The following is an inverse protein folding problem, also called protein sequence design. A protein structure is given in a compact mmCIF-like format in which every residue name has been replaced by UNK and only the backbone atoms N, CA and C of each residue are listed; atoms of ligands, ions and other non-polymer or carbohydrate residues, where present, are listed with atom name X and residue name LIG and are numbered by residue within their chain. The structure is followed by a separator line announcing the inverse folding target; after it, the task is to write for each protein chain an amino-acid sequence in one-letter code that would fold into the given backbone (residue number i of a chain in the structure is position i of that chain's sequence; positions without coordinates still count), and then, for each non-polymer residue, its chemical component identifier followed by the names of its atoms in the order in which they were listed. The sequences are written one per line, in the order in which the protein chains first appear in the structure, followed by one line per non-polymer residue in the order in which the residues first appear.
data_IF_124271729222
#
_entry.id   IF_124271729222
#
_cell.length_a   1.000
_cell.length_b   1.000
_cell.length_c   1.000
_cell.angle_alpha   90.00
_cell.angle_beta   90.00
_cell.angle_gamma   90.00
#
_symmetry.space_group_name_H-M   'P 1'
#
loop_
_entity.id
_entity.type
_entity.pdbx_description
1 polymer ?
#
# COMPACT_ATOMS: atom_id res chain seq x y z
N UNK A 1 -18.79 18.31 68.03
CA UNK A 1 -19.05 17.91 66.83
C UNK A 1 -18.68 16.93 66.58
N UNK A 2 -18.74 16.10 66.30
CA UNK A 2 -18.15 14.27 65.93
C UNK A 2 -18.56 13.95 64.82
N UNK A 3 -17.82 14.36 63.98
CA UNK A 3 -18.32 13.84 62.42
C UNK A 3 -17.51 12.49 62.65
N UNK A 4 -18.01 11.52 61.94
CA UNK A 4 -17.58 10.07 61.54
C UNK A 4 -15.80 10.19 61.18
N UNK A 5 -15.40 9.34 61.78
CA UNK A 5 -14.04 9.46 61.07
C UNK A 5 -13.35 9.23 59.58
N UNK A 6 -14.02 8.39 58.78
CA UNK A 6 -14.51 7.75 57.50
C UNK A 6 -14.24 8.65 56.78
N UNK A 7 -13.67 9.85 56.57
CA UNK A 7 -13.51 10.73 55.43
C UNK A 7 -12.24 11.47 55.08
N UNK A 8 -11.04 11.70 56.21
CA UNK A 8 -9.97 12.03 55.83
C UNK A 8 -8.91 11.59 55.06
N UNK A 9 -8.81 11.74 53.80
CA UNK A 9 -8.01 10.68 52.77
C UNK A 9 -6.46 10.74 53.48
N UNK A 10 -5.74 12.17 54.32
CA UNK A 10 -4.63 11.89 54.60
C UNK A 10 -5.20 10.55 56.20
N UNK A 11 -5.63 10.41 56.84
CA UNK A 11 -5.52 9.58 58.24
C UNK A 11 -5.84 8.24 57.02
N UNK A 12 -6.28 8.18 56.14
CA UNK A 12 -6.76 6.98 56.11
C UNK A 12 -5.02 6.31 54.82
N UNK A 13 -4.39 6.74 55.14
CA UNK A 13 -3.46 7.37 54.10
C UNK A 13 -2.51 6.67 54.89
N UNK A 14 -2.50 7.59 56.10
CA UNK A 14 -1.06 6.75 56.96
C UNK A 14 -1.78 6.09 57.60
N UNK A 15 -2.79 5.65 58.37
CA UNK A 15 -3.16 3.99 58.81
C UNK A 15 -3.13 2.78 57.23
N UNK A 16 -3.06 2.80 56.21
CA UNK A 16 -2.54 2.08 54.94
C UNK A 16 -0.91 2.10 55.44
N UNK A 17 -0.42 3.58 55.37
CA UNK A 17 0.81 3.17 55.55
C UNK A 17 1.71 2.50 56.92
N UNK A 18 0.87 2.64 58.14
CA UNK A 18 0.99 1.59 59.04
C UNK A 18 1.10 0.39 59.22
N UNK A 19 0.02 0.00 58.16
CA UNK A 19 -0.59 -1.41 58.07
C UNK A 19 -1.46 -1.72 59.22
N UNK A 20 -2.87 -1.13 59.56
CA UNK A 20 -3.44 -1.04 60.06
C UNK A 20 -5.22 -1.11 59.78
N UNK A 21 -5.44 -0.90 58.41
CA UNK A 21 -5.98 -0.76 57.45
C UNK A 21 -6.83 -2.53 57.83
N UNK A 22 -8.14 -3.05 57.84
CA UNK A 22 -8.53 -3.75 57.28
C UNK A 22 -8.19 -4.59 55.91
N UNK A 23 -8.65 -5.49 55.39
CA UNK A 23 -8.38 -5.87 53.80
C UNK A 23 -9.35 -5.19 52.82
N UNK A 24 -10.37 -4.79 53.45
CA UNK A 24 -11.49 -4.43 51.94
C UNK A 24 -10.93 -2.70 52.52
N UNK A 25 -10.89 -2.22 53.63
CA UNK A 25 -10.55 -0.57 53.51
C UNK A 25 -8.97 -0.17 52.22
N UNK A 26 -8.44 -1.72 52.56
CA UNK A 26 -7.07 -1.16 52.33
C UNK A 26 -7.54 -1.51 50.57
N UNK A 27 -8.04 -2.28 50.35
CA UNK A 27 -8.48 -2.12 48.85
C UNK A 27 -9.01 -1.42 48.01
N UNK A 28 -10.06 -1.11 49.19
CA UNK A 28 -10.72 0.06 48.02
C UNK A 28 -9.79 1.93 48.06
N UNK A 29 -9.14 1.64 48.94
CA UNK A 29 -7.74 2.52 48.85
C UNK A 29 -7.01 2.43 47.43
N UNK A 30 -6.61 1.56 47.58
CA UNK A 30 -5.42 0.73 46.49
C UNK A 30 -6.21 1.21 45.02
N UNK A 31 -7.64 1.19 44.97
CA UNK A 31 -8.42 1.32 43.67
C UNK A 31 -8.24 2.57 43.32
N UNK A 32 -9.06 3.55 44.47
CA UNK A 32 -8.87 4.88 44.48
C UNK A 32 -7.90 5.40 44.48
N UNK A 33 -6.12 5.07 45.18
CA UNK A 33 -5.08 5.96 44.66
C UNK A 33 -4.78 5.61 43.10
N UNK A 34 -5.16 4.16 42.22
CA UNK A 34 -5.06 4.32 41.64
C UNK A 34 -5.50 5.26 40.31
N UNK A 35 -7.01 5.94 41.08
CA UNK A 35 -7.41 6.21 39.67
C UNK A 35 -7.05 8.14 40.17
N UNK A 36 -6.96 8.52 41.20
CA UNK A 36 -6.63 9.54 42.25
C UNK A 36 -5.65 10.10 42.07
N UNK A 37 -4.70 11.10 41.33
CA UNK A 37 -2.80 10.88 41.25
C UNK A 37 -2.94 11.55 42.85
N UNK A 38 -3.55 12.88 43.37
CA UNK A 38 -3.69 13.49 44.63
C UNK A 38 -3.31 12.38 45.67
N UNK A 39 -4.24 11.78 45.84
CA UNK A 39 -4.73 10.43 46.75
C UNK A 39 -3.27 9.59 46.84
N UNK A 40 -2.32 9.40 45.74
CA UNK A 40 -1.46 8.74 45.27
C UNK A 40 -0.60 9.32 46.20
N UNK A 41 -0.16 10.47 45.60
CA UNK A 41 0.51 11.55 46.42
C UNK A 41 0.55 11.93 47.67
N UNK A 42 -0.17 11.71 48.34
CA UNK A 42 -0.36 11.80 49.88
C UNK A 42 0.40 10.54 50.38
N UNK A 43 -0.13 9.40 49.79
CA UNK A 43 -0.14 7.68 50.04
C UNK A 43 1.76 7.62 50.04
N UNK A 44 1.98 7.98 49.38
CA UNK A 44 3.71 8.32 48.60
C UNK A 44 4.25 8.70 49.59
N UNK A 45 3.39 9.70 50.14
CA UNK A 45 4.39 10.98 51.10
C UNK A 45 4.40 10.50 52.92
N UNK A 46 3.26 9.48 52.85
CA UNK A 46 3.16 8.90 54.49
C UNK A 46 3.67 7.68 54.48
N UNK A 47 4.17 7.29 53.60
CA UNK A 47 5.04 5.94 52.91
C UNK A 47 6.86 6.62 53.31
N UNK A 48 6.71 7.35 52.63
CA UNK A 48 8.08 8.16 52.71
C UNK A 48 8.46 8.61 54.39
N UNK A 49 7.55 8.89 55.34
CA UNK A 49 7.68 9.26 56.05
C UNK A 49 8.42 8.48 57.28
N UNK A 50 7.58 7.18 56.92
CA UNK A 50 7.16 6.48 58.08
C UNK A 50 8.65 5.46 58.12
N UNK A 51 8.63 4.72 56.28
CA UNK A 51 10.28 3.74 56.16
C UNK A 51 11.17 3.89 56.86
N UNK A 52 11.96 5.29 57.38
CA UNK A 52 13.26 4.86 58.27
C UNK A 52 12.55 4.48 59.60
N UNK A 53 11.80 3.99 60.45
CA UNK A 53 11.37 3.49 61.33
C UNK A 53 11.57 1.70 61.08
N UNK A 54 11.48 1.33 60.00
CA UNK A 54 12.48 -0.37 59.29
C UNK A 54 13.48 -0.11 59.33
N UNK A 55 14.42 1.31 59.12
CA UNK A 55 15.82 0.76 59.69
C UNK A 55 16.11 0.43 61.33
N UNK A 56 15.33 0.65 62.18
CA UNK A 56 15.78 0.23 63.15
C UNK A 56 15.46 -1.30 63.47
N UNK A 57 14.79 -1.92 62.68
CA UNK A 57 14.08 -3.35 62.45
C UNK A 57 15.78 -4.39 62.38
N UNK A 58 15.87 -5.32 63.33
CA UNK A 58 16.91 -6.32 63.21
C UNK A 58 16.84 -6.78 61.88
N UNK A 59 17.87 -7.05 61.26
CA UNK A 59 17.42 -7.93 60.22
C UNK A 59 17.48 -9.52 60.04
N UNK A 60 16.65 -10.30 59.91
CA UNK A 60 16.61 -11.90 59.92
C UNK A 60 16.62 -12.27 58.12
N UNK A 61 17.51 -13.44 58.21
CA UNK A 61 17.15 -13.36 57.29
C UNK A 61 16.34 -14.50 56.68
N UNK A 62 15.93 -14.50 55.78
CA UNK A 62 14.41 -15.95 55.28
C UNK A 62 15.32 -16.50 54.42
N UNK A 63 14.59 -18.14 54.77
CA UNK A 63 15.26 -19.37 53.98
C UNK A 63 15.34 -19.35 52.11
N UNK A 64 16.12 -19.26 51.99
CA UNK A 64 17.19 -19.64 50.65
C UNK A 64 15.76 -19.82 49.69
N UNK A 65 15.22 -21.51 49.66
CA UNK A 65 13.71 -21.33 48.98
C UNK A 65 12.96 -20.07 48.87
N UNK A 66 12.68 -19.07 49.96
CA UNK A 66 11.80 -17.94 49.76
C UNK A 66 12.37 -17.24 48.15
N UNK A 67 13.85 -16.91 48.08
CA UNK A 67 14.44 -16.64 46.34
C UNK A 67 14.06 -17.15 45.67
N UNK A 68 14.36 -18.24 45.55
CA UNK A 68 14.02 -19.02 44.77
C UNK A 68 12.43 -19.53 43.71
N UNK A 69 11.45 -19.12 44.78
CA UNK A 69 10.15 -19.07 44.77
C UNK A 69 10.22 -18.32 43.97
N UNK A 70 10.67 -16.39 44.61
CA UNK A 70 10.18 -15.26 44.26
C UNK A 70 10.68 -15.10 42.60
N UNK A 71 12.08 -16.02 42.56
CA UNK A 71 12.59 -15.98 41.24
C UNK A 71 12.06 -16.54 39.60
N UNK A 72 11.10 -17.66 40.08
CA UNK A 72 10.37 -18.62 39.46
C UNK A 72 8.79 -17.81 38.95
N UNK A 73 8.19 -17.06 40.34
CA UNK A 73 6.85 -16.80 40.00
C UNK A 73 7.00 -15.56 39.03
N UNK A 74 8.00 -14.66 39.09
CA UNK A 74 8.35 -13.19 38.34
C UNK A 74 9.11 -13.62 37.17
N UNK A 75 9.13 -15.11 36.78
CA UNK A 75 10.34 -15.47 35.64
C UNK A 75 11.81 -14.74 35.47
N UNK A 76 11.97 -14.42 36.64
CA UNK A 76 13.82 -14.18 36.69
C UNK A 76 14.56 -15.28 36.33
N UNK A 77 13.42 -15.89 35.97
CA UNK A 77 14.66 -17.55 35.82
C UNK A 77 16.04 -17.09 34.58
N UNK A 78 17.04 -17.11 35.66
CA UNK A 78 18.19 -16.49 35.28
C UNK A 78 18.58 -16.39 33.84
N UNK A 79 19.30 -15.80 33.16
CA UNK A 79 20.17 -15.88 32.15
C UNK A 79 21.41 -17.58 32.53
N UNK A 80 21.22 -18.38 31.71
CA UNK A 80 21.44 -19.61 32.46
C UNK A 80 22.89 -19.81 32.58
N UNK A 81 23.49 -20.26 34.13
CA UNK A 81 24.67 -20.76 34.33
C UNK A 81 25.04 -21.26 32.75
N UNK A 82 26.30 -20.60 32.83
CA UNK A 82 27.08 -21.27 31.55
C UNK A 82 27.75 -22.26 32.45
N UNK A 83 27.90 -23.64 31.52
CA UNK A 83 28.63 -24.73 32.09
C UNK A 83 27.36 -26.07 31.79
N UNK A 84 27.46 -26.65 31.21
CA UNK A 84 27.18 -28.29 31.00
C UNK A 84 26.27 -28.83 30.91
N UNK A 85 26.11 -29.00 29.82
CA UNK A 85 25.31 -30.43 29.24
C UNK A 85 24.27 -31.38 29.76
N UNK A 86 23.08 -31.43 29.14
CA UNK A 86 22.72 -32.64 28.27
C UNK A 86 21.71 -32.90 28.99
N UNK A 87 20.34 -32.35 28.18
CA UNK A 87 19.54 -33.63 27.60
C UNK A 87 18.20 -32.80 26.87
N UNK A 88 18.29 -33.00 25.63
CA UNK A 88 17.49 -32.68 24.57
C UNK A 88 18.27 -31.18 23.74
N UNK A 89 18.84 -30.70 23.82
CA UNK A 89 19.99 -30.10 22.75
C UNK A 89 19.64 -30.00 21.32
N UNK A 90 18.85 -31.28 21.01
CA UNK A 90 18.59 -31.85 19.31
C UNK A 90 18.43 -30.40 18.66
N UNK A 91 19.78 -30.12 17.48
CA UNK A 91 19.45 -29.36 16.46
C UNK A 91 19.07 -28.33 16.61
N UNK A 92 17.53 -27.87 16.88
CA UNK A 92 17.36 -26.47 17.41
C UNK A 92 17.96 -25.26 17.95
N UNK A 93 18.92 -25.96 19.16
CA UNK A 93 20.08 -25.08 20.22
C UNK A 93 21.03 -25.32 19.52
N UNK A 94 21.47 -25.63 18.37
CA UNK A 94 22.97 -25.61 18.05
C UNK A 94 23.16 -24.71 17.00
N UNK A 95 23.72 -23.37 17.58
CA UNK A 95 24.45 -22.36 17.12
C UNK A 95 25.25 -22.49 15.66
N UNK A 96 25.86 -24.10 15.80
CA UNK A 96 26.27 -23.90 14.43
C UNK A 96 25.66 -24.47 13.39
N UNK A 97 24.46 -25.02 13.79
CA UNK A 97 22.82 -25.01 12.94
C UNK A 97 22.72 -23.69 12.48
N UNK A 98 22.54 -23.03 12.90
CA UNK A 98 21.79 -21.94 12.92
C UNK A 98 22.87 -20.79 12.24
N UNK A 99 24.18 -20.99 12.50
CA UNK A 99 25.34 -20.48 11.90
C UNK A 99 25.26 -21.14 10.06
N UNK A 100 25.11 -22.23 9.78
CA UNK A 100 25.19 -23.28 8.67
C UNK A 100 23.67 -23.20 7.94
N UNK A 101 22.44 -22.58 8.50
CA UNK A 101 21.43 -22.17 8.14
C UNK A 101 21.54 -20.43 7.90
N UNK A 102 22.33 -19.63 8.68
CA UNK A 102 22.25 -18.13 7.94
C UNK A 102 23.20 -18.18 7.09
N UNK A 103 24.27 -18.81 6.67
CA UNK A 103 25.15 -19.36 5.46
C UNK A 103 24.85 -19.61 4.27
N UNK A 104 23.79 -20.73 4.22
CA UNK A 104 22.98 -21.36 3.99
C UNK A 104 21.49 -19.71 2.80
N UNK A 105 21.31 -19.64 4.27
CA UNK A 105 20.33 -18.34 3.78
C UNK A 105 21.28 -16.78 3.27
N UNK A 106 22.18 -16.51 3.43
CA UNK A 106 22.95 -15.43 2.98
C UNK A 106 23.06 -16.11 1.45
N UNK A 107 23.84 -17.56 0.88
CA UNK A 107 24.02 -18.25 -0.17
C UNK A 107 23.22 -17.78 -1.09
N UNK A 108 21.53 -18.74 -0.20
CA UNK A 108 20.66 -18.76 -1.38
C UNK A 108 19.94 -17.01 -1.92
N UNK A 109 20.37 -15.79 -0.68
CA UNK A 109 20.06 -15.29 -0.92
C UNK A 109 21.12 -13.89 -1.93
N UNK A 110 21.91 -14.42 -1.94
CA UNK A 110 23.33 -14.02 -2.81
C UNK A 110 22.91 -15.00 -4.34
N UNK A 111 22.29 -16.09 -4.48
CA UNK A 111 22.22 -17.04 -5.39
C UNK A 111 20.39 -16.23 -5.76
N UNK A 112 19.77 -16.17 -5.06
CA UNK A 112 18.53 -15.23 -5.72
C UNK A 112 18.76 -14.11 -6.72
N UNK A 113 19.63 -13.45 -5.59
CA UNK A 113 20.12 -11.91 -6.13
C UNK A 113 21.19 -12.04 -7.61
N UNK A 114 21.83 -13.29 -7.63
CA UNK A 114 22.64 -13.55 -8.75
C UNK A 114 21.47 -14.30 -9.90
N UNK A 115 20.78 -14.59 -9.31
CA UNK A 115 19.57 -15.14 -10.62
C UNK A 115 18.86 -13.95 -10.81
N UNK A 116 18.69 -13.35 -9.66
CA UNK A 116 17.24 -12.03 -10.34
C UNK A 116 18.15 -11.28 -10.65
N UNK A 117 19.83 -10.72 -10.84
CA UNK A 117 20.31 -9.58 -11.53
C UNK A 117 20.43 -10.46 -12.74
N UNK A 118 20.63 -11.89 -13.18
CA UNK A 118 20.87 -12.45 -14.79
C UNK A 118 19.68 -12.34 -15.36
N UNK A 119 18.36 -12.70 -14.35
CA UNK A 119 17.42 -12.14 -15.01
C UNK A 119 16.62 -11.05 -15.51
N UNK A 120 17.75 -10.12 -14.81
CA UNK A 120 17.37 -8.34 -14.58
C UNK A 120 18.29 -8.21 -16.27
N UNK A 121 19.20 -8.94 -16.20
CA UNK A 121 20.19 -8.21 -17.29
C UNK A 121 19.87 -9.29 -18.66
N UNK A 122 18.85 -10.38 -18.47
CA UNK A 122 17.37 -10.55 -19.05
C UNK A 122 16.83 -9.28 -18.82
N UNK A 123 17.05 -8.14 -19.81
CA UNK A 123 16.12 -7.60 -19.81
C UNK A 123 15.12 -7.96 -20.77
N UNK A 124 13.47 -7.87 -20.65
CA UNK A 124 12.94 -8.63 -21.37
C UNK A 124 13.53 -8.10 -22.83
N UNK A 125 14.42 -8.93 -23.63
CA UNK A 125 14.41 -8.52 -24.81
C UNK A 125 12.75 -8.73 -25.19
N UNK A 126 12.37 -7.39 -25.13
CA UNK A 126 10.46 -7.28 -26.08
C UNK A 126 10.99 -8.06 -26.75
N UNK A 127 10.56 -9.56 -26.95
CA UNK A 127 10.04 -10.08 -28.33
C UNK A 127 8.65 -8.62 -28.39
N UNK A 128 8.92 -8.16 -29.67
CA UNK A 128 8.33 -7.72 -30.44
C UNK A 128 7.15 -9.26 -30.20
N UNK A 129 6.60 -9.54 -29.31
CA UNK A 129 5.32 -9.89 -29.74
C UNK A 129 4.23 -8.35 -30.16
N UNK A 130 4.12 -8.69 -31.52
CA UNK A 130 4.01 -7.79 -32.19
C UNK A 130 2.96 -6.65 -31.40
N UNK A 131 2.81 -5.45 -31.21
CA UNK A 131 2.24 -4.79 -30.32
C UNK A 131 1.14 -4.79 -30.95
N UNK A 132 -0.01 -5.57 -30.28
CA UNK A 132 -1.25 -5.68 -31.01
C UNK A 132 -2.08 -4.51 -30.64
N UNK A 133 -1.85 -3.71 -30.16
CA UNK A 133 -2.28 -2.16 -30.19
C UNK A 133 -1.66 -0.96 -30.82
N UNK A 134 -2.67 -0.31 -31.28
CA UNK A 134 -1.84 1.12 -31.90
C UNK A 134 -2.79 2.08 -31.48
N UNK A 135 -1.79 3.16 -31.49
CA UNK A 135 -2.68 4.56 -30.90
C UNK A 135 -2.16 5.64 -31.54
N UNK A 136 -3.40 6.87 -32.19
CA UNK A 136 -3.17 8.03 -32.50
C UNK A 136 -4.10 9.24 -31.51
N UNK A 137 -3.10 9.77 -31.08
CA UNK A 137 -3.86 11.44 -30.71
C UNK A 137 -4.13 12.19 -31.76
N UNK A 138 -5.41 12.25 -31.77
CA UNK A 138 -5.91 13.21 -33.32
C UNK A 138 -5.80 14.67 -32.19
N UNK A 139 -4.60 15.91 -32.79
CA UNK A 139 -5.40 17.14 -32.70
C UNK A 139 -5.22 18.11 -33.44
N UNK A 140 -5.98 18.99 -33.29
CA UNK A 140 -5.82 20.25 -34.07
C UNK A 140 -4.60 20.56 -34.35
N UNK A 141 -4.42 21.82 -35.09
CA UNK A 141 -3.64 22.67 -35.64
C UNK A 141 -2.83 23.16 -34.71
N UNK A 142 -3.52 23.65 -33.51
CA UNK A 142 -3.13 24.77 -32.73
C UNK A 142 -2.47 23.52 -31.47
N UNK A 143 -2.47 22.46 -31.65
CA UNK A 143 -1.89 21.07 -30.32
C UNK A 143 -2.75 20.52 -29.53
N UNK A 144 -4.09 20.90 -29.46
CA UNK A 144 -5.10 20.61 -28.73
C UNK A 144 -5.57 18.91 -29.25
N UNK A 145 -5.55 17.85 -28.42
CA UNK A 145 -6.14 16.68 -28.44
C UNK A 145 -7.31 16.94 -28.21
N UNK A 146 -8.59 16.66 -29.64
CA UNK A 146 -9.93 16.44 -29.44
C UNK A 146 -10.81 14.97 -29.06
N UNK A 147 -9.50 14.35 -29.81
CA UNK A 147 -9.55 12.73 -29.64
C UNK A 147 -8.44 11.90 -29.89
N UNK A 148 -8.94 10.71 -29.06
CA UNK A 148 -7.47 9.65 -29.06
C UNK A 148 -8.73 8.00 -29.34
N UNK A 149 -7.51 8.08 -30.28
CA UNK A 149 -7.76 6.32 -31.28
C UNK A 149 -7.24 5.23 -30.83
N UNK A 150 -7.82 4.07 -30.41
CA UNK A 150 -6.76 3.15 -30.03
C UNK A 150 -7.31 2.14 -30.79
N UNK A 151 -6.53 0.88 -31.39
CA UNK A 151 -6.97 0.00 -32.48
C UNK A 151 -6.38 -1.36 -31.62
N UNK A 152 -6.95 -2.60 -31.72
CA UNK A 152 -6.67 -3.49 -31.34
C UNK A 152 -6.18 -4.73 -32.78
N UNK A 153 -5.08 -4.99 -32.98
CA UNK A 153 -5.04 -5.37 -34.48
C UNK A 153 -4.86 -6.85 -34.47
N UNK A 154 -5.49 -7.75 -33.53
CA UNK A 154 -5.94 -9.09 -32.96
C UNK A 154 -7.54 -8.81 -32.96
N UNK A 155 -7.91 -8.04 -32.71
CA UNK A 155 -9.50 -8.18 -32.71
C UNK A 155 -10.28 -7.32 -33.85
N UNK A 156 -9.40 -6.60 -34.79
CA UNK A 156 -9.77 -5.70 -35.79
C UNK A 156 -10.79 -4.67 -35.24
N UNK A 157 -10.18 -4.09 -34.18
CA UNK A 157 -11.25 -3.59 -33.44
C UNK A 157 -11.10 -1.88 -32.81
N UNK A 158 -11.32 -0.62 -33.50
CA UNK A 158 -10.61 0.47 -33.36
C UNK A 158 -11.78 1.14 -32.32
N UNK A 159 -11.10 1.93 -31.12
CA UNK A 159 -12.38 2.47 -30.04
C UNK A 159 -11.52 4.26 -30.48
N UNK A 160 -12.34 5.14 -30.54
CA UNK A 160 -12.26 6.22 -30.48
C UNK A 160 -12.85 6.95 -29.24
N UNK A 161 -12.01 7.46 -28.57
CA UNK A 161 -12.74 8.48 -27.50
C UNK A 161 -12.55 10.30 -27.53
N UNK A 162 -13.46 10.87 -26.94
CA UNK A 162 -13.40 12.12 -27.34
C UNK A 162 -12.58 12.18 -26.06
N UNK A 163 -11.36 13.38 -26.20
CA UNK A 163 -10.24 14.01 -25.17
C UNK A 163 -11.07 15.35 -24.36
N UNK A 164 -11.67 16.30 -25.67
CA UNK A 164 -12.23 17.28 -25.81
C UNK A 164 -13.89 16.88 -26.18
N UNK A 165 -14.31 18.07 -25.88
CA UNK A 165 -16.26 18.25 -26.42
C UNK A 165 -15.84 19.32 -27.72
N UNK A 166 -15.52 19.04 -28.64
CA UNK A 166 -15.83 20.10 -29.90
C UNK A 166 -17.62 20.57 -30.57
N UNK A 167 -17.48 21.58 -30.20
CA UNK A 167 -19.06 21.91 -30.94
C UNK A 167 -19.31 21.72 -31.87
N UNK A 168 -19.68 20.93 -32.83
CA UNK A 168 -20.22 20.76 -33.76
C UNK A 168 -21.88 20.50 -34.10
N UNK A 169 -22.32 21.40 -35.29
CA UNK A 169 -23.54 21.83 -35.78
C UNK A 169 -24.01 20.22 -35.85
N UNK A 170 -25.88 20.49 -35.46
CA UNK A 170 -26.36 19.23 -35.83
C UNK A 170 -26.85 18.28 -36.84
N UNK A 171 -26.48 19.49 -37.70
CA UNK A 171 -26.46 19.25 -39.15
C UNK A 171 -25.16 18.33 -40.06
N UNK A 172 -24.43 18.47 -39.12
CA UNK A 172 -23.11 17.90 -39.59
C UNK A 172 -22.64 16.37 -38.82
N UNK A 173 -21.45 16.02 -39.41
CA UNK A 173 -21.11 14.37 -39.18
C UNK A 173 -19.89 14.31 -38.89
N UNK A 174 -19.02 13.85 -37.73
CA UNK A 174 -17.55 13.48 -37.86
C UNK A 174 -17.24 12.60 -38.43
N UNK A 175 -16.15 12.43 -38.99
CA UNK A 175 -16.32 11.13 -40.00
C UNK A 175 -14.52 10.50 -39.86
N UNK A 176 -13.94 9.75 -39.17
CA UNK A 176 -12.69 8.96 -38.87
C UNK A 176 -12.12 8.83 -40.49
N UNK A 177 -10.87 8.74 -40.93
CA UNK A 177 -10.13 8.35 -41.95
C UNK A 177 -9.02 8.21 -42.00
N UNK A 178 -8.83 6.86 -42.54
CA UNK A 178 -7.22 6.23 -42.28
C UNK A 178 -6.45 6.83 -43.91
N UNK A 179 -5.35 7.81 -43.53
CA UNK A 179 -4.35 8.05 -44.61
C UNK A 179 -3.11 7.22 -44.90
N UNK A 180 -2.89 5.85 -45.44
CA UNK A 180 -2.09 5.71 -45.69
C UNK A 180 -1.00 6.61 -46.26
N UNK A 181 0.34 6.25 -46.25
CA UNK A 181 1.54 6.87 -46.96
C UNK A 181 1.08 6.90 -48.69
N UNK A 182 1.28 8.32 -49.24
CA UNK A 182 0.89 8.23 -50.69
C UNK A 182 -0.52 7.48 -51.32
N UNK A 183 -1.31 7.42 -50.58
CA UNK A 183 -2.98 7.31 -50.90
C UNK A 183 -3.74 8.21 -50.39
N UNK A 184 -4.55 7.54 -51.12
CA UNK A 184 -5.81 8.45 -51.18
C UNK A 184 -6.47 8.08 -49.19
N UNK A 185 -7.66 8.96 -48.79
CA UNK A 185 -7.83 8.30 -47.50
C UNK A 185 -9.21 7.67 -47.97
N UNK A 186 -9.07 6.52 -46.60
CA UNK A 186 -10.27 5.46 -46.43
C UNK A 186 -11.42 5.94 -45.55
N UNK A 187 -12.13 5.77 -45.43
CA UNK A 187 -13.09 5.99 -44.18
C UNK A 187 -13.19 5.04 -43.44
N UNK A 188 -13.17 4.98 -42.40
CA UNK A 188 -13.03 3.92 -40.70
C UNK A 188 -14.48 3.70 -40.74
N UNK A 189 -15.49 5.28 -40.53
CA UNK A 189 -17.11 5.16 -40.22
C UNK A 189 -17.08 6.49 -39.62
N UNK A 190 -18.28 7.03 -39.54
CA UNK A 190 -18.99 8.15 -38.75
C UNK A 190 -19.03 7.80 -37.45
N UNK A 191 -19.05 8.98 -36.56
CA UNK A 191 -19.20 8.78 -35.13
C UNK A 191 -19.37 10.21 -34.59
N UNK A 192 -19.93 9.97 -33.52
CA UNK A 192 -20.27 10.96 -32.50
C UNK A 192 -19.25 11.99 -31.69
N UNK A 193 -19.46 13.41 -32.16
CA UNK A 193 -18.00 13.73 -31.97
C UNK A 193 -18.01 13.82 -29.99
N UNK A 194 -19.08 13.62 -29.40
CA UNK A 194 -18.74 13.86 -27.72
C UNK A 194 -19.23 12.57 -27.23
N UNK A 195 -19.32 11.19 -27.66
CA UNK A 195 -19.15 10.22 -26.92
C UNK A 195 -18.49 8.86 -27.78
N UNK A 196 -17.46 7.71 -26.74
CA UNK A 196 -16.87 6.81 -27.44
C UNK A 196 -17.48 6.31 -28.52
N UNK A 197 -16.76 5.90 -29.56
CA UNK A 197 -17.10 4.96 -30.80
C UNK A 197 -16.63 3.88 -30.74
N UNK A 198 -17.16 3.11 -31.14
CA UNK A 198 -16.35 1.73 -31.71
C UNK A 198 -16.55 1.16 -33.12
N UNK A 199 -15.67 1.03 -33.52
CA UNK A 199 -15.79 0.15 -35.07
C UNK A 199 -14.95 -0.66 -35.25
N UNK A 200 -15.59 -1.83 -36.42
CA UNK A 200 -14.78 -2.84 -36.77
C UNK A 200 -13.84 -2.78 -38.09
N UNK A 201 -13.05 -3.25 -38.25
CA UNK A 201 -11.93 -2.96 -38.98
C UNK A 201 -11.84 -3.98 -40.18
N UNK A 202 -11.93 -4.06 -41.30
CA UNK A 202 -11.61 -5.21 -42.23
C UNK A 202 -10.36 -5.71 -42.44
N UNK A 203 -9.93 -6.68 -42.84
CA UNK A 203 -8.56 -7.00 -42.86
C UNK A 203 -7.34 -6.21 -43.27
N UNK A 204 -8.11 -6.09 -44.29
CA UNK A 204 -7.24 -5.02 -45.53
C UNK A 204 -6.63 -3.71 -44.83
N UNK A 205 -7.94 -3.12 -44.09
CA UNK A 205 -7.57 -1.81 -43.74
C UNK A 205 -6.66 -2.34 -42.57
N UNK A 206 -6.68 -3.25 -41.55
CA UNK A 206 -5.80 -3.60 -40.25
C UNK A 206 -4.18 -3.27 -40.95
N UNK A 207 -4.34 -4.57 -42.33
CA UNK A 207 -2.75 -4.57 -43.10
C UNK A 207 -2.17 -2.88 -43.38
N UNK A 208 -3.13 -1.98 -42.98
CA UNK A 208 -2.58 -0.34 -43.74
C UNK A 208 -2.32 0.35 -42.80
N UNK A 209 -2.69 -0.24 -41.21
CA UNK A 209 -2.44 0.86 -39.90
C UNK A 209 -1.08 0.19 -39.44
N UNK A 210 -0.18 0.70 -40.38
CA UNK A 210 1.55 0.86 -40.18
C UNK A 210 1.82 2.22 -39.49
N UNK A 211 3.05 2.13 -39.16
CA UNK A 211 4.11 3.03 -38.38
C UNK A 211 4.11 4.49 -39.10
N UNK A 212 3.29 5.15 -40.33
CA UNK A 212 3.42 5.54 -41.24
C UNK A 212 2.00 6.18 -41.51
N UNK A 213 0.70 5.43 -41.07
CA UNK A 213 -0.49 5.92 -40.90
C UNK A 213 -0.48 7.27 -40.21
N UNK A 214 -1.43 7.96 -41.09
CA UNK A 214 -1.79 8.80 -40.19
C UNK A 214 -4.04 8.84 -40.39
N UNK A 215 -4.55 9.02 -38.65
CA UNK A 215 -5.51 9.37 -39.12
C UNK A 215 -6.05 10.55 -39.07
N UNK A 216 -6.98 10.76 -39.32
CA UNK A 216 -7.88 12.26 -39.58
C UNK A 216 -9.27 12.10 -39.10
N UNK A 217 -9.58 13.31 -38.50
CA UNK A 217 -11.59 13.50 -38.28
C UNK A 217 -11.68 14.57 -39.70
N UNK A 218 -12.45 14.06 -40.02
CA UNK A 218 -13.24 15.52 -40.90
C UNK A 218 -14.84 16.01 -40.42
N UNK A 219 -14.72 17.22 -40.52
CA UNK A 219 -16.45 17.37 -40.86
C UNK A 219 -17.39 17.15 -42.01
N UNK A 220 -18.15 16.12 -42.27
CA UNK A 220 -18.59 15.89 -43.15
C UNK A 220 -20.38 16.80 -43.00
N UNK A 221 -20.99 16.44 -44.57
CA UNK A 221 -22.24 17.05 -44.11
C UNK A 221 -22.99 15.62 -42.87
N UNK A 222 -24.29 16.19 -43.03
CA UNK A 222 -25.48 15.01 -42.44
C UNK A 222 -25.10 13.10 -43.02
N UNK A 223 -24.26 12.09 -41.88
CA UNK A 223 -24.39 10.93 -42.81
C UNK A 223 -22.87 10.50 -43.41
N UNK A 224 -22.01 11.58 -43.33
CA UNK A 224 -20.61 11.34 -43.75
C UNK A 224 -20.28 12.14 -45.24
N UNK A 225 -19.10 11.51 -45.99
CA UNK A 225 -19.04 12.08 -47.30
C UNK A 225 -19.74 10.99 -48.10
N UNK A 226 -20.66 12.45 -49.11
CA UNK A 226 -20.97 11.33 -50.18
C UNK A 226 -19.84 10.52 -51.00
N UNK A 227 -18.93 11.43 -51.24
CA UNK A 227 -17.98 10.72 -52.54
C UNK A 227 -17.05 9.99 -52.39
N UNK A 228 -17.13 9.45 -50.88
CA UNK A 228 -15.97 8.22 -50.46
C UNK A 228 -14.44 8.91 -50.04
N UNK A 229 -14.17 10.51 -50.08
CA UNK A 229 -13.33 11.43 -49.79
C UNK A 229 -13.42 12.85 -48.54
N UNK A 230 -13.04 12.85 -47.99
CA UNK A 230 -13.03 13.77 -47.10
C UNK A 230 -14.02 15.46 -48.05
N UNK A 231 -14.85 15.49 -47.89
CA UNK A 231 -15.79 16.69 -48.34
C UNK A 231 -15.33 18.04 -47.52
N UNK A 232 -15.03 18.02 -46.16
CA UNK A 232 -15.41 18.91 -45.21
C UNK A 232 -13.91 18.98 -44.69
N UNK A 233 -13.72 20.35 -43.90
CA UNK A 233 -12.82 20.88 -42.90
C UNK A 233 -12.04 19.48 -42.14
N UNK A 234 -10.70 18.96 -42.37
CA UNK A 234 -10.62 18.54 -41.07
C UNK A 234 -10.05 19.31 -39.82
N UNK A 235 -10.52 18.59 -39.21
CA UNK A 235 -10.46 19.26 -37.30
C UNK A 235 -9.76 18.41 -36.53
N UNK A 236 -8.76 17.50 -37.07
CA UNK A 236 -7.69 17.13 -35.90
C UNK A 236 -7.14 15.89 -36.72
N UNK A 237 -5.70 15.41 -36.34
CA UNK A 237 -5.06 14.78 -37.34
C UNK A 237 -4.12 14.21 -36.00
N UNK A 238 -3.21 12.75 -36.63
CA UNK A 238 -2.63 12.22 -35.43
C UNK A 238 -1.83 10.70 -36.12
N UNK A 239 -0.22 10.93 -36.63
CA UNK A 239 -0.04 9.55 -36.56
C UNK A 239 -0.15 8.77 -36.03
N UNK A 240 -0.17 7.02 -36.26
CA UNK A 240 -0.39 6.37 -36.00
C UNK A 240 1.44 5.60 -35.39
N UNK A 241 0.76 5.01 -33.58
CA UNK A 241 2.14 4.63 -33.24
C UNK A 241 1.86 3.50 -33.11
N UNK A 242 2.86 2.14 -32.49
CA UNK A 242 2.61 1.13 -31.16
C UNK A 242 2.22 1.47 -29.90
N UNK A 243 1.65 1.84 -29.50
CA UNK A 243 1.00 1.65 -28.42
C UNK A 243 2.05 0.88 -27.37
#
# INVERSE_FOLDING_TARGET
MNTPPDHDPELRCAEYALGVLDADARRELEQSAARDPMLRATLERWQRRLAPLAEDVAPVAPPARVWTKIQHELDFAAAPPAHGDARSSGWWNSLQLWRWVGIGASAAALGLLAVNVLRVGEAPQRAAVGTPYMAATLARQDGVADWTATVDLRRATMVVVPANTPAIAADRSTELWLIPPNAKPISLGVFAPNAPASMTLPDAIVAQLGARAVLAVSLEPRGGSPTGQPTGPVLATGPMHAA
#
